data_IF_160140822462
#
_entry.id   IF_160140822462
#
_cell.length_a   1.000
_cell.length_b   1.000
_cell.length_c   1.000
_cell.angle_alpha   90.00
_cell.angle_beta   90.00
_cell.angle_gamma   90.00
#
_symmetry.space_group_name_H-M   'P 1'
#
loop_
_entity.id
_entity.type
_entity.pdbx_description
1 polymer ?
#
# COMPACT_ATOMS: atom_id res chain seq x y z
N UNK A 1 -40.12 -38.23 26.69
CA UNK A 1 -39.64 -37.27 25.47
C UNK A 1 -38.57 -36.71 26.24
N UNK A 2 -37.66 -37.26 25.22
CA UNK A 2 -36.18 -36.52 25.84
C UNK A 2 -35.82 -34.92 24.68
N UNK A 3 -35.59 -34.53 24.94
CA UNK A 3 -35.58 -32.77 24.31
C UNK A 3 -34.49 -32.89 23.28
N UNK A 4 -35.03 -32.22 22.16
CA UNK A 4 -33.76 -32.36 21.17
C UNK A 4 -32.98 -31.11 21.36
N UNK A 5 -31.16 -31.37 21.36
CA UNK A 5 -30.66 -30.18 21.38
C UNK A 5 -31.19 -29.25 20.73
N UNK A 6 -30.98 -28.11 21.10
CA UNK A 6 -30.87 -26.57 19.84
C UNK A 6 -29.61 -26.19 19.57
N UNK A 7 -29.24 -26.73 18.10
CA UNK A 7 -28.21 -26.36 17.36
C UNK A 7 -28.89 -24.96 17.24
N UNK A 8 -27.81 -23.98 17.73
CA UNK A 8 -27.59 -22.70 17.16
C UNK A 8 -27.26 -22.42 15.61
N UNK A 9 -27.98 -21.28 14.79
CA UNK A 9 -27.49 -21.43 13.33
C UNK A 9 -25.94 -20.97 13.53
N UNK A 10 -25.65 -21.72 11.95
CA UNK A 10 -24.23 -21.35 11.80
C UNK A 10 -24.10 -19.78 11.31
N UNK A 11 -23.66 -18.86 11.81
CA UNK A 11 -23.34 -17.41 11.20
C UNK A 11 -23.10 -17.61 9.85
N UNK A 12 -24.18 -16.84 8.91
CA UNK A 12 -23.41 -17.12 7.79
C UNK A 12 -22.21 -15.91 8.03
N UNK A 13 -20.71 -16.15 7.65
CA UNK A 13 -19.73 -15.20 7.51
C UNK A 13 -20.16 -14.85 6.13
N UNK A 14 -20.64 -13.79 6.12
CA UNK A 14 -20.49 -12.85 4.86
C UNK A 14 -19.35 -12.64 5.12
N UNK A 15 -18.95 -12.48 3.74
CA UNK A 15 -17.27 -12.51 3.05
C UNK A 15 -17.01 -11.34 3.49
N UNK A 16 -16.10 -11.02 4.39
CA UNK A 16 -15.26 -9.83 4.56
C UNK A 16 -14.71 -9.05 3.40
N UNK A 17 -15.53 -7.60 2.89
CA UNK A 17 -14.80 -6.57 1.93
C UNK A 17 -14.07 -6.31 1.99
N UNK A 18 -12.80 -6.27 0.97
CA UNK A 18 -11.55 -6.11 1.09
C UNK A 18 -11.52 -4.92 0.91
N UNK A 19 -11.07 -3.11 1.34
CA UNK A 19 -11.56 -2.23 1.41
C UNK A 19 -10.47 -1.41 -0.27
N UNK A 20 -10.69 -0.95 -1.12
CA UNK A 20 -10.25 -0.39 -1.95
C UNK A 20 -9.82 0.97 -1.60
N UNK A 21 -8.37 1.43 -1.48
CA UNK A 21 -8.31 2.92 -1.42
C UNK A 21 -7.47 3.83 -2.53
N UNK A 22 -7.57 4.78 -2.60
CA UNK A 22 -6.63 5.69 -2.81
C UNK A 22 -5.75 6.26 -2.65
N UNK A 23 -4.55 5.61 -3.25
CA UNK A 23 -3.33 6.70 -2.71
C UNK A 23 -3.00 8.09 -3.29
N UNK A 24 -2.91 8.59 -2.65
CA UNK A 24 -2.06 10.25 -2.69
C UNK A 24 -0.89 10.80 -3.53
N UNK A 25 -0.50 9.27 -3.85
CA UNK A 25 0.66 9.10 -4.97
C UNK A 25 -0.11 9.77 -6.28
N UNK A 26 -1.17 8.72 -6.15
CA UNK A 26 -1.87 8.97 -7.85
C UNK A 26 -2.32 10.37 -8.26
N UNK A 27 -2.85 11.09 -7.57
CA UNK A 27 -3.22 12.04 -7.60
C UNK A 27 -2.00 13.17 -7.91
N UNK A 28 -1.26 12.63 -7.42
CA UNK A 28 0.29 13.66 -7.80
C UNK A 28 0.56 14.61 -8.65
N UNK A 29 1.00 15.79 -8.69
CA UNK A 29 1.24 16.45 -7.91
C UNK A 29 0.14 17.44 -7.08
N UNK A 30 -0.97 16.80 -7.46
CA UNK A 30 -1.90 17.42 -6.28
C UNK A 30 -2.09 17.76 -5.03
N UNK A 31 -2.29 18.10 -4.09
CA UNK A 31 -2.54 18.73 -2.89
C UNK A 31 -3.33 16.96 -2.23
N UNK A 32 -3.20 16.75 -0.83
CA UNK A 32 -4.04 15.52 -0.24
C UNK A 32 -5.29 15.93 -0.36
N UNK A 33 -5.94 16.92 -0.08
CA UNK A 33 -7.23 17.57 0.01
C UNK A 33 -8.07 16.76 -1.26
N UNK A 34 -7.05 17.10 -2.57
CA UNK A 34 -7.62 16.91 -4.03
C UNK A 34 -8.00 15.01 -3.87
N UNK A 35 -6.52 14.38 -3.35
CA UNK A 35 -6.89 12.99 -2.85
C UNK A 35 -8.00 12.70 -2.35
N UNK A 36 -8.64 13.25 -0.81
CA UNK A 36 -9.63 12.96 -0.25
C UNK A 36 -10.97 13.39 -1.68
N UNK A 37 -10.82 14.61 -2.32
CA UNK A 37 -11.80 15.23 -2.91
C UNK A 37 -12.51 13.83 -4.13
N UNK A 38 -11.66 13.43 -4.70
CA UNK A 38 -11.33 11.99 -5.79
C UNK A 38 -11.51 11.25 -5.20
N UNK A 39 -11.28 10.44 -3.89
CA UNK A 39 -11.50 9.56 -3.61
C UNK A 39 -13.35 9.02 -2.70
N UNK A 40 -13.81 10.57 -2.56
CA UNK A 40 -15.35 10.72 -1.99
C UNK A 40 -15.86 10.52 -3.37
N UNK A 41 -15.71 11.59 -4.46
CA UNK A 41 -16.48 11.39 -5.93
C UNK A 41 -16.44 10.18 -6.39
N UNK A 42 -15.47 9.91 -6.59
CA UNK A 42 -15.29 8.11 -7.22
C UNK A 42 -15.90 7.17 -6.43
N UNK A 43 -15.76 7.19 -5.11
CA UNK A 43 -16.37 6.21 -4.15
C UNK A 43 -15.44 4.79 -3.62
N UNK A 44 -14.29 5.84 -3.28
CA UNK A 44 -13.60 4.15 -2.78
C UNK A 44 -13.66 4.55 -1.35
N UNK A 45 -12.93 3.46 -0.66
CA UNK A 45 -13.28 3.09 0.74
C UNK A 45 -12.56 3.33 1.66
N UNK A 46 -11.56 4.45 1.40
CA UNK A 46 -10.98 5.46 1.90
C UNK A 46 -9.79 5.87 1.36
N UNK A 47 -8.49 6.36 2.03
CA UNK A 47 -7.18 6.97 1.12
C UNK A 47 -5.94 6.31 2.04
N UNK A 48 -4.88 6.04 1.71
CA UNK A 48 -3.77 6.20 1.78
C UNK A 48 -2.94 7.67 1.61
N UNK A 49 -1.84 8.02 2.84
CA UNK A 49 -1.75 9.19 2.66
C UNK A 49 0.28 9.28 2.76
N UNK A 50 0.30 9.41 1.50
CA UNK A 50 2.14 9.20 1.45
C UNK A 50 2.53 10.74 2.30
N UNK A 51 3.25 10.26 3.06
CA UNK A 51 4.40 11.79 3.62
C UNK A 51 5.09 12.18 2.90
N UNK A 52 5.07 13.42 2.28
CA UNK A 52 5.94 14.37 1.43
C UNK A 52 6.47 15.57 2.16
N UNK A 53 7.04 16.09 1.57
CA UNK A 53 7.67 17.77 1.36
C UNK A 53 6.51 18.86 2.12
N UNK A 54 5.29 18.92 1.44
CA UNK A 54 3.94 19.26 1.70
C UNK A 54 3.67 19.01 3.17
N UNK A 55 3.22 20.11 4.28
CA UNK A 55 2.85 20.38 5.44
C UNK A 55 2.02 19.46 5.85
N UNK A 56 0.68 19.55 4.86
CA UNK A 56 -0.57 19.21 4.97
C UNK A 56 -0.48 17.97 5.17
N UNK A 57 0.01 16.29 4.39
CA UNK A 57 0.39 15.62 4.00
C UNK A 57 1.32 15.23 5.66
N UNK A 58 1.73 15.51 6.71
CA UNK A 58 2.26 15.76 7.65
C UNK A 58 1.59 16.24 9.00
N UNK A 59 0.19 16.28 8.60
CA UNK A 59 -0.20 17.29 9.92
C UNK A 59 -1.90 16.34 9.95
N UNK A 60 -1.72 15.70 11.15
CA UNK A 60 -2.59 15.00 11.73
C UNK A 60 -4.12 15.58 11.68
N UNK A 61 -3.45 16.95 12.21
CA UNK A 61 -5.41 17.42 12.04
C UNK A 61 -5.88 18.07 10.97
N UNK A 62 -5.33 18.34 9.89
CA UNK A 62 -5.60 18.82 8.52
C UNK A 62 -5.98 17.13 8.37
N UNK A 63 -5.27 16.50 8.16
CA UNK A 63 -6.00 14.64 7.79
C UNK A 63 -7.17 14.64 8.43
N UNK A 64 -7.92 14.43 9.51
CA UNK A 64 -8.53 14.18 10.04
C UNK A 64 -9.88 15.33 9.94
N UNK A 65 -9.26 16.49 9.67
CA UNK A 65 -10.55 17.16 8.80
C UNK A 65 -10.81 17.18 7.56
N UNK A 66 -10.07 16.57 6.88
CA UNK A 66 -10.52 16.37 5.42
C UNK A 66 -11.00 14.88 5.45
N UNK A 67 -11.05 14.06 6.48
CA UNK A 67 -11.23 12.32 6.49
C UNK A 67 -12.61 12.68 6.72
N UNK A 68 -12.78 13.70 7.60
CA UNK A 68 -14.91 14.16 8.51
C UNK A 68 -14.94 14.84 7.35
N UNK A 69 -15.04 15.93 6.22
CA UNK A 69 -15.30 16.69 5.22
C UNK A 69 -15.50 16.02 4.76
N UNK A 70 -14.84 15.00 3.95
CA UNK A 70 -15.45 14.19 2.87
C UNK A 70 -15.87 12.75 3.10
N UNK A 71 -15.90 12.16 4.37
CA UNK A 71 -16.53 10.86 4.71
C UNK A 71 -15.70 9.91 4.14
N UNK A 72 -14.14 10.11 3.59
CA UNK A 72 -13.52 9.43 3.78
C UNK A 72 -12.08 8.90 4.73
N UNK A 73 -12.20 7.93 5.41
CA UNK A 73 -11.60 7.20 6.81
C UNK A 73 -10.03 6.93 5.76
N UNK A 74 -9.30 7.47 6.56
CA UNK A 74 -7.47 7.00 6.36
C UNK A 74 -7.25 5.50 6.94
N UNK A 75 -6.86 4.29 5.79
CA UNK A 75 -6.28 3.47 5.64
C UNK A 75 -4.75 3.44 5.91
N UNK A 76 -4.41 3.93 5.48
CA UNK A 76 -2.88 3.77 5.66
C UNK A 76 -1.97 4.60 5.60
N UNK A 77 -0.73 4.80 5.83
CA UNK A 77 0.12 5.66 6.10
C UNK A 77 1.36 5.77 5.75
N UNK A 78 1.69 6.14 4.53
CA UNK A 78 3.21 5.58 3.77
C UNK A 78 3.99 6.98 3.87
N UNK A 79 5.31 5.89 4.67
CA UNK A 79 6.09 7.26 5.29
C UNK A 79 7.25 7.44 4.40
N UNK A 80 7.77 8.51 4.80
CA UNK A 80 8.80 9.25 3.72
C UNK A 80 10.28 8.78 3.55
N UNK A 81 10.47 7.15 2.96
CA UNK A 81 11.35 6.59 2.75
C UNK A 81 12.07 6.89 1.14
N UNK A 82 11.24 7.38 0.67
CA UNK A 82 11.52 7.50 -0.81
C UNK A 82 13.23 8.47 -1.07
N UNK A 83 13.47 8.48 -1.92
CA UNK A 83 15.00 9.30 -2.15
C UNK A 83 14.20 10.50 -2.69
N UNK A 84 13.03 10.76 -2.89
CA UNK A 84 12.83 12.43 -2.57
C UNK A 84 12.27 13.11 -1.80
N UNK A 85 12.26 11.96 -0.54
CA UNK A 85 11.41 12.73 0.73
C UNK A 85 12.65 12.58 1.55
N UNK A 86 13.71 12.18 1.41
CA UNK A 86 14.92 12.05 2.76
C UNK A 86 14.99 12.94 3.04
N UNK A 87 14.58 14.25 2.87
CA UNK A 87 14.65 15.33 3.57
C UNK A 87 13.60 15.85 5.23
N UNK A 88 12.80 15.00 5.08
CA UNK A 88 11.03 15.02 5.25
C UNK A 88 11.54 14.32 6.84
N UNK A 89 11.01 15.01 8.08
CA UNK A 89 11.77 14.38 9.26
C UNK A 89 12.38 14.20 9.61
N UNK A 90 13.89 14.56 8.76
CA UNK A 90 15.04 13.90 9.13
C UNK A 90 15.80 12.45 9.39
N UNK A 91 16.20 11.70 10.37
CA UNK A 91 16.66 10.62 10.37
C UNK A 91 15.77 9.41 10.20
N UNK A 92 16.40 8.43 9.67
CA UNK A 92 15.75 7.00 9.26
C UNK A 92 14.65 6.80 9.98
N UNK A 93 14.96 6.12 11.50
CA UNK A 93 13.89 6.23 12.83
C UNK A 93 12.63 7.28 13.05
N UNK A 94 13.46 8.00 13.07
CA UNK A 94 12.22 9.30 12.96
C UNK A 94 11.13 9.46 11.99
N UNK A 95 11.12 8.86 10.92
CA UNK A 95 10.54 8.73 9.93
C UNK A 95 9.37 7.53 10.42
N UNK A 96 10.01 6.71 10.79
CA UNK A 96 9.09 5.82 11.26
C UNK A 96 8.35 5.73 12.42
N UNK A 97 8.77 6.04 13.76
CA UNK A 97 8.57 6.95 14.34
C UNK A 97 7.06 7.65 14.23
N UNK A 98 7.40 9.30 13.78
CA UNK A 98 6.64 9.70 13.56
C UNK A 98 5.26 9.39 12.14
N UNK A 99 5.45 8.48 11.49
CA UNK A 99 4.65 8.01 10.84
C UNK A 99 3.37 6.91 11.73
N UNK A 100 4.06 5.87 12.59
CA UNK A 100 3.46 5.55 13.34
C UNK A 100 2.52 6.18 14.32
N UNK A 101 3.27 7.52 14.82
CA UNK A 101 2.70 8.03 15.55
C UNK A 101 1.54 8.93 14.64
N UNK A 102 1.55 9.52 13.67
CA UNK A 102 0.49 9.73 12.38
C UNK A 102 -0.68 8.73 12.60
N UNK A 103 -0.43 7.46 12.36
CA UNK A 103 -1.24 6.82 11.89
C UNK A 103 -2.46 5.97 12.89
N UNK A 104 -1.63 6.22 14.28
CA UNK A 104 -2.65 5.85 15.31
C UNK A 104 -3.40 7.16 15.55
N UNK A 105 -2.71 8.61 15.42
CA UNK A 105 -3.45 9.31 15.43
C UNK A 105 -4.66 9.61 14.44
N UNK A 106 -5.03 9.44 13.41
CA UNK A 106 -5.58 9.65 12.54
C UNK A 106 -6.36 8.01 12.17
N UNK A 107 -6.23 7.22 12.88
CA UNK A 107 -6.76 6.25 13.03
C UNK A 107 -6.77 5.10 12.21
N UNK A 108 -5.56 5.48 11.49
CA UNK A 108 -5.16 4.16 10.35
C UNK A 108 -4.11 3.00 10.81
N UNK A 109 -4.44 1.86 10.63
CA UNK A 109 -3.82 0.86 10.96
C UNK A 109 -2.54 0.13 10.07
N UNK A 110 -2.15 1.04 9.41
CA UNK A 110 -1.49 0.49 8.27
C UNK A 110 -0.57 1.38 8.47
N UNK A 111 0.89 0.74 8.62
CA UNK A 111 2.22 2.49 7.76
C UNK A 111 3.08 1.04 6.94
N UNK A 112 3.18 2.05 5.70
CA UNK A 112 3.81 1.44 5.21
C UNK A 112 5.36 1.96 4.82
N UNK A 113 6.09 1.08 4.66
CA UNK A 113 7.67 1.20 5.05
C UNK A 113 8.56 0.81 4.02
N UNK A 114 9.68 1.68 3.51
CA UNK A 114 10.63 0.88 2.93
C UNK A 114 11.49 0.12 3.63
N UNK A 115 12.59 -0.46 2.47
CA UNK A 115 13.37 -1.58 3.42
C UNK A 115 14.98 -0.37 3.51
N UNK A 116 15.69 -0.16 4.51
CA UNK A 116 16.76 0.77 4.61
C UNK A 116 17.70 0.51 3.73
N UNK A 117 17.99 1.43 3.18
CA UNK A 117 18.84 2.39 1.88
C UNK A 117 20.06 1.56 2.85
N UNK A 118 21.20 0.97 1.91
CA UNK A 118 22.58 0.13 2.14
C UNK A 118 23.69 0.93 3.02
N UNK A 119 23.49 2.57 2.58
CA UNK A 119 24.27 3.69 3.77
C UNK A 119 23.53 3.96 4.67
N UNK A 120 22.98 3.24 5.28
CA UNK A 120 21.87 3.26 6.49
C UNK A 120 22.11 2.20 7.05
N UNK A 121 23.54 1.67 7.34
CA UNK A 121 24.39 0.42 7.97
C UNK A 121 23.75 0.50 9.29
N UNK A 122 23.64 1.50 10.68
CA UNK A 122 23.54 1.29 11.58
C UNK A 122 21.57 1.19 11.98
N UNK A 123 20.82 1.69 10.96
CA UNK A 123 19.65 1.57 10.80
C UNK A 123 19.00 0.15 10.33
N UNK A 124 19.80 -0.54 9.59
CA UNK A 124 19.09 -1.71 9.01
C UNK A 124 19.89 -2.69 9.68
N UNK A 125 20.73 -3.04 10.39
CA UNK A 125 21.11 -4.08 11.12
C UNK A 125 20.10 -4.60 12.26
N UNK A 126 19.21 -3.90 12.51
CA UNK A 126 18.09 -3.74 13.52
C UNK A 126 16.60 -3.61 13.11
N UNK A 127 16.63 -3.47 11.37
CA UNK A 127 15.29 -2.46 10.59
C UNK A 127 14.26 -4.26 11.23
N UNK A 128 14.56 -5.21 10.90
CA UNK A 128 13.00 -5.73 11.53
C UNK A 128 12.57 -5.78 12.99
N UNK A 129 13.83 -5.84 13.92
CA UNK A 129 13.27 -5.88 15.14
C UNK A 129 12.94 -4.60 15.07
N UNK A 130 13.50 -3.50 15.01
CA UNK A 130 12.59 -1.88 15.50
C UNK A 130 11.45 -1.57 14.80
N UNK A 131 10.82 -1.77 13.67
CA UNK A 131 10.02 -2.08 13.23
C UNK A 131 8.61 -2.79 13.99
N UNK A 132 9.55 -3.82 14.50
CA UNK A 132 8.07 -4.70 15.06
C UNK A 132 8.02 -3.97 16.54
N UNK A 133 9.27 -3.57 17.35
CA UNK A 133 9.24 -2.02 18.42
C UNK A 133 8.63 -1.54 18.74
N UNK A 134 8.18 -0.41 17.03
CA UNK A 134 7.37 0.90 16.95
C UNK A 134 6.24 0.17 16.69
N UNK A 135 5.82 -0.80 15.61
CA UNK A 135 4.50 -1.29 15.80
C UNK A 135 3.73 -1.79 16.90
N UNK A 136 4.67 -2.12 17.95
CA UNK A 136 3.57 -2.46 19.25
C UNK A 136 3.57 -1.18 19.96
N UNK A 137 4.68 -0.50 19.85
CA UNK A 137 4.46 0.62 20.70
C UNK A 137 3.32 2.07 20.42
N UNK A 138 2.79 1.46 19.52
CA UNK A 138 1.70 2.32 18.61
C UNK A 138 0.45 1.80 18.19
N UNK A 139 0.95 0.80 18.65
CA UNK A 139 -0.43 -0.28 18.24
C UNK A 139 -1.28 -0.02 16.98
N UNK A 140 -0.09 -0.30 15.87
CA UNK A 140 0.04 0.11 14.66
C UNK A 140 0.54 -1.09 13.83
N UNK A 141 0.04 -1.65 12.36
CA UNK A 141 1.09 -2.53 11.92
C UNK A 141 2.13 -1.71 10.95
N UNK A 142 2.95 -1.72 10.85
CA UNK A 142 3.88 -1.64 10.07
C UNK A 142 4.80 -3.08 8.53
N UNK A 143 4.21 -2.81 7.74
CA UNK A 143 4.79 -3.93 6.46
C UNK A 143 5.56 -2.77 5.91
N UNK A 144 6.64 -3.52 5.64
CA UNK A 144 7.92 -3.59 4.48
C UNK A 144 7.36 -4.15 3.29
N UNK A 145 7.85 -2.33 2.65
CA UNK A 145 7.11 -2.87 0.87
C UNK A 145 8.39 -3.27 0.38
N UNK A 146 8.27 -4.18 -0.58
CA UNK A 146 9.39 -5.07 -1.63
C UNK A 146 9.61 -3.38 -2.53
N UNK A 147 10.67 -3.74 -2.76
CA UNK A 147 11.55 -2.54 -3.25
C UNK A 147 12.06 -3.65 -4.81
N UNK A 148 12.84 -2.69 -5.44
CA UNK A 148 13.30 -3.30 -7.00
C UNK A 148 15.29 -3.31 -6.78
N UNK A 149 15.59 -4.18 -7.66
CA UNK A 149 17.36 -3.99 -8.09
C UNK A 149 17.57 -2.85 -8.20
N UNK A 150 18.71 -1.94 -8.08
CA UNK A 150 18.75 -0.86 -8.81
C UNK A 150 20.03 -1.57 -10.07
N UNK A 151 19.52 -1.13 -11.30
CA UNK A 151 20.49 -1.62 -12.33
C UNK A 151 21.37 -0.44 -12.85
N UNK A 152 22.92 -0.75 -12.67
CA UNK A 152 23.71 0.04 -13.34
C UNK A 152 24.63 -0.02 -14.45
N UNK A 153 24.49 0.49 -15.84
CA UNK A 153 25.69 -0.62 -16.71
C UNK A 153 25.08 -1.72 -17.01
N UNK A 154 23.89 -2.48 -16.91
CA UNK A 154 23.85 -3.81 -16.73
C UNK A 154 23.88 -5.00 -15.90
N UNK A 155 24.82 -4.46 -14.27
CA UNK A 155 25.18 -5.08 -13.49
C UNK A 155 23.49 -4.66 -11.73
N UNK A 156 23.43 -5.42 -11.26
CA UNK A 156 22.91 -5.11 -9.99
C UNK A 156 23.80 -4.32 -8.96
N UNK A 157 23.23 -3.42 -8.37
CA UNK A 157 23.83 -2.15 -7.61
C UNK A 157 22.99 -3.09 -6.43
N UNK A 158 23.46 -3.08 -5.11
CA UNK A 158 23.10 -3.56 -3.76
C UNK A 158 22.60 -2.10 -2.72
N UNK A 159 21.36 -1.48 -3.56
CA UNK A 159 20.85 -0.08 -3.43
C UNK A 159 20.23 -0.20 -1.69
N UNK A 160 19.93 -1.73 -1.23
CA UNK A 160 19.20 -2.05 0.02
C UNK A 160 19.34 -2.68 0.75
N UNK A 161 19.84 -3.03 2.54
CA UNK A 161 20.03 -3.75 3.43
C UNK A 161 18.61 -3.82 4.13
N UNK A 162 18.15 -5.29 4.56
CA UNK A 162 19.36 -6.21 4.02
C UNK A 162 19.26 -7.01 2.55
N UNK A 163 18.15 -6.67 1.79
CA UNK A 163 16.93 -6.32 0.54
C UNK A 163 16.46 -6.02 0.06
N UNK A 164 15.79 -5.74 -1.03
CA UNK A 164 14.92 -5.17 -1.22
C UNK A 164 13.56 -6.52 -1.50
N UNK A 165 14.01 -8.00 -1.73
CA UNK A 165 12.97 -8.68 -1.79
C UNK A 165 12.83 -8.79 -0.12
N UNK A 166 11.13 -8.80 0.21
CA UNK A 166 11.02 -9.07 1.66
C UNK A 166 10.61 -10.48 1.80
N UNK A 167 10.52 -11.09 0.96
CA UNK A 167 10.21 -12.66 1.14
C UNK A 167 11.26 -13.55 1.94
N UNK A 168 12.36 -13.45 1.71
CA UNK A 168 13.68 -14.19 2.55
C UNK A 168 13.68 -13.45 4.05
N UNK A 169 13.12 -12.18 3.95
CA UNK A 169 14.06 -11.48 5.32
C UNK A 169 12.35 -11.62 6.44
N UNK A 170 12.97 -11.42 7.43
CA UNK A 170 11.88 -11.37 8.77
C UNK A 170 11.07 -10.90 9.05
N UNK A 171 10.45 -9.75 8.02
CA UNK A 171 9.19 -8.81 8.08
C UNK A 171 8.19 -9.80 8.64
N UNK A 172 7.20 -9.24 9.70
CA UNK A 172 5.90 -9.98 10.20
C UNK A 172 4.99 -9.45 8.86
N UNK A 173 4.82 -8.17 8.44
CA UNK A 173 3.95 -7.75 7.79
C UNK A 173 4.89 -7.30 6.50
N UNK A 174 3.98 -7.57 5.25
CA UNK A 174 4.80 -6.71 4.23
C UNK A 174 3.52 -6.13 3.39
N UNK A 175 4.00 -4.91 2.75
CA UNK A 175 3.24 -4.45 1.65
C UNK A 175 3.77 -4.88 0.04
N UNK A 176 2.83 -5.09 -0.86
CA UNK A 176 3.21 -5.85 -1.98
C UNK A 176 2.85 -4.78 -3.09
N UNK A 177 3.74 -4.21 -3.81
CA UNK A 177 3.68 -2.99 -5.12
C UNK A 177 4.32 -4.10 -6.48
N UNK A 178 3.69 -3.97 -7.01
CA UNK A 178 3.23 -4.77 -8.55
C UNK A 178 3.93 -4.27 -9.52
N UNK A 179 4.54 -2.73 -9.61
CA UNK A 179 5.29 -2.01 -10.78
C UNK A 179 7.20 -2.29 -9.76
N UNK A 180 7.34 -2.38 -8.67
CA UNK A 180 8.11 -3.14 -8.10
C UNK A 180 8.60 -4.38 -8.59
N UNK A 181 7.89 -5.01 -8.28
CA UNK A 181 7.79 -6.50 -8.66
C UNK A 181 8.21 -6.82 -10.05
N UNK A 182 7.19 -6.02 -11.11
CA UNK A 182 7.62 -5.95 -12.35
C UNK A 182 9.07 -5.59 -12.96
N UNK A 183 9.77 -4.55 -12.20
CA UNK A 183 11.16 -4.16 -12.34
C UNK A 183 12.04 -5.31 -11.99
N UNK A 184 11.52 -6.15 -10.56
CA UNK A 184 12.45 -6.97 -10.42
C UNK A 184 12.49 -8.24 -11.21
N UNK A 185 11.35 -8.42 -11.61
CA UNK A 185 10.88 -9.56 -12.87
C UNK A 185 10.26 -10.70 -11.92
N UNK A 186 9.58 -10.15 -10.92
CA UNK A 186 8.92 -11.43 -10.13
C UNK A 186 7.65 -11.02 -10.72
N UNK A 187 6.63 -12.23 -10.09
CA UNK A 187 5.25 -12.59 -11.25
C UNK A 187 4.54 -12.38 -9.34
N UNK A 188 4.13 -10.71 -9.32
CA UNK A 188 3.27 -10.59 -8.14
C UNK A 188 2.03 -11.80 -7.64
N UNK A 189 1.16 -12.38 -8.35
CA UNK A 189 0.20 -13.52 -7.89
C UNK A 189 0.86 -14.81 -7.71
N UNK A 190 2.15 -15.26 -7.82
CA UNK A 190 2.98 -16.00 -7.69
C UNK A 190 3.89 -15.55 -5.93
N UNK A 191 3.97 -14.43 -5.60
CA UNK A 191 5.05 -14.08 -4.56
C UNK A 191 3.90 -13.51 -3.54
N UNK A 192 2.59 -12.92 -3.89
CA UNK A 192 1.73 -12.90 -2.68
C UNK A 192 1.09 -14.06 -1.95
N UNK A 193 1.15 -15.84 -3.19
CA UNK A 193 0.99 -16.94 -2.49
C UNK A 193 2.28 -17.29 -1.76
N UNK A 194 3.13 -17.14 -1.37
CA UNK A 194 4.62 -17.37 -1.06
C UNK A 194 4.71 -16.50 0.57
N UNK A 195 4.34 -15.45 0.14
CA UNK A 195 3.90 -14.01 1.75
C UNK A 195 3.10 -14.79 2.82
N UNK A 196 2.20 -15.05 1.63
CA UNK A 196 0.24 -16.05 2.78
C UNK A 196 0.12 -15.23 3.73
N UNK A 197 0.34 -15.52 5.51
CA UNK A 197 -0.10 -14.95 6.36
C UNK A 197 0.48 -13.28 6.49
N UNK A 198 1.73 -13.02 6.06
CA UNK A 198 2.54 -11.92 6.05
C UNK A 198 2.24 -10.43 5.27
N UNK A 199 1.44 -11.41 4.09
CA UNK A 199 0.90 -9.83 3.15
C UNK A 199 -0.30 -9.27 3.81
N UNK A 200 0.52 -8.08 4.33
CA UNK A 200 -0.91 -6.69 4.62
C UNK A 200 -1.37 -5.89 4.16
N UNK A 201 -0.56 -5.18 3.30
CA UNK A 201 -1.23 -4.44 2.45
C UNK A 201 -0.63 -4.22 0.84
N UNK A 202 -1.43 -4.37 -0.15
CA UNK A 202 -1.19 -4.01 -1.60
C UNK A 202 -1.07 -2.76 -2.38
N UNK A 203 -0.19 -2.16 -2.88
CA UNK A 203 -0.47 -1.19 -3.71
C UNK A 203 -0.74 -2.19 -5.58
N UNK A 204 -1.84 -1.80 -5.29
CA UNK A 204 -2.29 -1.87 -6.93
C UNK A 204 -1.87 -1.31 -8.18
N UNK A 205 -1.17 -1.58 -8.95
CA UNK A 205 -0.44 -1.05 -9.99
C UNK A 205 -0.11 -1.89 -11.20
N UNK A 206 0.23 -1.58 -12.09
CA UNK A 206 1.55 -2.65 -12.98
C UNK A 206 2.34 -2.07 -13.68
N UNK A 207 3.44 -2.82 -14.59
CA UNK A 207 4.42 -2.38 -15.04
C UNK A 207 4.84 -3.26 -15.90
N UNK A 208 6.23 -3.05 -16.75
CA UNK A 208 7.24 -3.37 -17.24
C UNK A 208 8.27 -3.86 -16.34
N UNK A 209 9.15 -5.38 -17.39
CA UNK A 209 10.71 -5.70 -16.52
C UNK A 209 11.59 -4.43 -17.40
N UNK A 210 11.33 -3.36 -17.45
CA UNK A 210 12.32 -1.87 -18.29
C UNK A 210 13.00 -1.34 -17.54
N UNK A 211 12.88 -1.75 -16.28
CA UNK A 211 13.87 -1.22 -15.21
C UNK A 211 13.29 0.45 -14.42
N UNK A 212 12.17 0.71 -15.26
CA UNK A 212 11.57 1.53 -14.63
C UNK A 212 10.40 1.41 -14.03
N UNK A 213 10.16 2.72 -12.77
CA UNK A 213 8.95 2.35 -12.32
C UNK A 213 8.04 3.16 -12.79
N UNK A 214 7.32 2.35 -13.36
CA UNK A 214 5.95 3.00 -14.08
C UNK A 214 4.70 3.08 -13.58
N UNK A 215 4.33 2.16 -12.91
CA UNK A 215 3.03 2.49 -11.59
C UNK A 215 2.03 2.28 -12.99
N UNK A 216 1.52 1.86 -14.05
CA UNK A 216 0.80 1.38 -15.01
C UNK A 216 -0.68 0.98 -14.19
N UNK A 217 -1.64 1.08 -15.03
CA UNK A 217 -2.89 1.17 -15.00
C UNK A 217 -2.73 -0.74 -14.67
N UNK A 218 -3.46 -1.72 -13.72
CA UNK A 218 -3.60 -2.62 -13.67
C UNK A 218 -4.10 -3.52 -15.26
N UNK A 219 -3.25 -4.50 -15.84
CA UNK A 219 -3.82 -4.77 -17.15
C UNK A 219 -3.11 -4.37 -18.02
N UNK A 220 -2.55 -2.88 -18.11
CA UNK A 220 -1.74 -2.53 -19.13
C UNK A 220 0.00 -2.65 -19.13
N UNK A 221 0.20 -3.33 -17.82
CA UNK A 221 1.69 -4.08 -18.22
C UNK A 221 2.09 -5.91 -18.39
N UNK A 222 2.49 -6.42 -17.37
CA UNK A 222 3.10 -7.72 -17.44
C UNK A 222 2.85 -8.67 -15.99
N UNK A 223 2.19 -7.89 -15.22
CA UNK A 223 1.70 -8.43 -13.98
C UNK A 223 0.46 -8.83 -13.84
N UNK A 224 -0.12 -10.54 -13.32
CA UNK A 224 -1.44 -10.88 -13.05
C UNK A 224 -1.86 -10.49 -12.30
N UNK A 225 -2.29 -9.03 -12.27
CA UNK A 225 -2.91 -8.26 -11.28
C UNK A 225 -4.59 -9.00 -11.21
N UNK A 226 -4.92 -9.38 -12.15
CA UNK A 226 -6.35 -9.81 -11.72
C UNK A 226 -6.53 -11.52 -10.88
N UNK A 227 -5.75 -12.33 -10.97
CA UNK A 227 -5.43 -13.18 -10.61
C UNK A 227 -5.21 -12.99 -8.92
N UNK A 228 -4.03 -12.13 -8.85
CA UNK A 228 -3.39 -11.62 -7.78
C UNK A 228 -5.11 -11.19 -6.69
N UNK A 229 -5.94 -9.93 -7.58
CA UNK A 229 -7.12 -9.39 -7.00
C UNK A 229 -7.66 -11.06 -6.37
N UNK A 230 -7.99 -12.04 -7.21
CA UNK A 230 -8.80 -13.20 -7.22
C UNK A 230 -8.23 -14.04 -5.72
N UNK A 231 -7.08 -14.27 -5.84
CA UNK A 231 -6.20 -15.07 -5.01
C UNK A 231 -6.55 -14.14 -3.69
N UNK A 232 -6.19 -13.14 -3.02
CA UNK A 232 -6.72 -12.16 -2.05
C UNK A 232 -8.23 -12.53 -1.75
N UNK A 233 -9.23 -12.62 -2.31
CA UNK A 233 -10.56 -12.69 -2.09
C UNK A 233 -10.75 -14.11 -1.41
N UNK A 234 -9.82 -14.80 -2.20
CA UNK A 234 -10.53 -16.15 -2.13
C UNK A 234 -9.58 -16.69 -0.76
N UNK A 235 -9.00 -15.80 0.02
CA UNK A 235 -7.82 -16.41 0.97
C UNK A 235 -8.22 -15.70 1.91
N UNK A 236 -8.66 -14.94 2.08
CA UNK A 236 -9.68 -14.33 2.94
C UNK A 236 -8.56 -13.00 3.60
N UNK A 237 -7.95 -12.51 2.83
CA UNK A 237 -6.98 -11.49 2.99
C UNK A 237 -7.58 -10.16 3.50
N UNK A 238 -7.15 -9.59 4.45
CA UNK A 238 -7.72 -9.00 5.57
C UNK A 238 -7.79 -7.47 5.94
N UNK A 239 -6.39 -6.88 5.22
CA UNK A 239 -5.54 -5.72 4.68
C UNK A 239 -6.27 -4.93 3.33
N UNK A 240 -5.85 -3.90 2.99
CA UNK A 240 -6.12 -3.18 2.10
C UNK A 240 -5.55 -3.04 1.01
N UNK A 241 -6.34 -2.85 -0.39
CA UNK A 241 -5.76 -2.95 -1.64
C UNK A 241 -5.88 -1.63 -2.09
N UNK A 242 -4.86 -0.70 -1.81
CA UNK A 242 -4.13 0.82 -2.13
C UNK A 242 -3.88 0.82 -3.87
N UNK A 243 -4.46 2.01 -4.21
CA UNK A 243 -4.44 2.07 -6.10
C UNK A 243 -3.11 3.34 -5.82
N UNK A 244 -1.76 2.90 -6.62
CA UNK A 244 -1.21 3.56 -6.67
C UNK A 244 -0.53 3.40 -7.94
N UNK A 245 -1.75 3.78 -9.07
CA UNK A 245 -1.17 4.17 -10.54
C UNK A 245 -0.83 6.11 -10.64
N UNK A 246 0.65 5.71 -11.90
CA UNK A 246 0.73 6.66 -12.44
C UNK A 246 -0.20 8.01 -13.24
N UNK A 247 -0.79 8.95 -12.90
CA UNK A 247 -1.93 9.25 -13.64
C UNK A 247 -1.17 10.45 -14.40
N UNK A 248 -0.08 11.33 -14.62
CA UNK A 248 1.02 11.79 -14.59
C UNK A 248 0.78 12.16 -16.50
N UNK A 249 0.12 11.20 -17.01
CA UNK A 249 -0.08 11.26 -18.22
C UNK A 249 -1.25 12.20 -18.82
N UNK A 250 -2.32 11.77 -17.60
CA UNK A 250 -3.28 12.54 -18.21
C UNK A 250 -2.80 14.52 -17.94
N UNK A 251 -4.17 14.48 -19.48
CA UNK A 251 -3.97 16.08 -19.63
C UNK A 251 -5.09 16.46 -20.45
N UNK A 252 -6.22 15.59 -20.35
CA UNK A 252 -7.62 16.01 -20.11
C UNK A 252 -8.10 16.84 -19.00
N UNK A 253 -8.98 17.27 -19.24
CA UNK A 253 -10.17 17.49 -17.84
C UNK A 253 -11.31 15.93 -17.90
N UNK A 254 -10.77 15.85 -16.56
CA UNK A 254 -11.38 14.44 -16.02
C UNK A 254 -10.96 13.24 -16.65
N UNK A 255 -9.15 13.42 -17.49
CA UNK A 255 -9.09 12.05 -17.45
C UNK A 255 -8.27 11.23 -16.61
N UNK A 256 -8.01 11.99 -15.38
CA UNK A 256 -7.19 11.36 -14.34
C UNK A 256 -8.40 10.48 -13.30
N UNK A 257 -9.67 11.64 -13.50
CA UNK A 257 -10.77 10.74 -12.60
C UNK A 257 -11.19 9.58 -13.58
N UNK A 258 -10.93 9.52 -14.98
CA UNK A 258 -11.26 7.86 -15.62
C UNK A 258 -10.51 7.27 -15.50
N UNK A 259 -9.25 7.31 -14.96
CA UNK A 259 -8.25 6.16 -15.16
C UNK A 259 -8.32 5.57 -13.72
N UNK A 260 -8.79 6.67 -12.65
CA UNK A 260 -8.90 6.34 -11.32
C UNK A 260 -9.63 5.56 -11.05
N UNK A 261 -11.02 5.89 -11.70
CA UNK A 261 -12.25 4.77 -11.95
C UNK A 261 -12.28 3.71 -12.64
N UNK A 262 -11.76 3.08 -13.33
CA UNK A 262 -11.35 2.24 -13.88
C UNK A 262 -10.23 1.03 -13.16
N UNK A 263 -9.65 2.15 -13.05
CA UNK A 263 -8.23 1.03 -11.66
C UNK A 263 -9.39 0.68 -10.68
N UNK A 264 -10.50 1.16 -9.97
CA UNK A 264 -11.43 0.90 -8.66
C UNK A 264 -11.95 -0.13 -9.42
N UNK A 265 -12.80 0.00 -10.41
CA UNK A 265 -13.27 -0.88 -10.94
C UNK A 265 -12.95 -2.41 -11.45
N UNK A 266 -11.70 -2.28 -11.83
CA UNK A 266 -10.87 -3.24 -12.37
C UNK A 266 -10.25 -4.04 -10.59
N UNK A 267 -10.02 -3.40 -10.04
CA UNK A 267 -9.94 -4.04 -8.46
C UNK A 267 -11.21 -4.63 -7.88
N UNK A 268 -12.75 -4.18 -7.98
CA UNK A 268 -13.47 -4.62 -7.11
C UNK A 268 -14.57 -5.41 -8.33
N UNK A 269 -13.98 -5.69 -9.44
CA UNK A 269 -14.79 -6.50 -10.29
C UNK A 269 -13.59 -7.69 -9.92
N UNK A 270 -12.35 -7.17 -9.92
CA UNK A 270 -11.45 -9.13 -9.87
C UNK A 270 -11.36 -9.52 -7.76
N UNK A 271 -11.79 -8.31 -7.07
CA UNK A 271 -11.87 -8.75 -5.66
C UNK A 271 -13.61 -9.71 -5.36
N UNK A 272 -14.40 -9.48 -6.84
CA UNK A 272 -15.65 -10.13 -6.77
C UNK A 272 -17.23 -9.29 -5.87
N UNK A 273 -16.47 -8.16 -6.00
CA UNK A 273 -17.35 -7.31 -5.13
C UNK A 273 -18.80 -6.67 -6.09
N UNK A 274 -18.28 -6.29 -7.12
CA UNK A 274 -19.32 -5.64 -8.26
C UNK A 274 -19.38 -6.83 -9.28
N UNK A 275 -20.00 -6.87 -10.13
CA UNK A 275 -20.53 -7.86 -11.32
C UNK A 275 -19.85 -7.17 -12.41
N UNK A 276 -19.88 -7.48 -14.00
CA UNK A 276 -19.17 -7.50 -15.34
C UNK A 276 -20.73 -6.66 -15.82
#
# INVERSE_FOLDING_TARGET
MPSSPHTPPAEESGAKVIPVALSSASVYPLSVHDTFAVAHDLGYDGVEIMVTGNSDSQNPQILNGLSERYSQPILAIHAPTLLLTQQVWGKAWTKIELSAAMAAEVGATTVVAHPPFRWQSGYAENFAEGVRHIAEQYGVTIAVENMYPWRVRGREAKAYLPHWNPIPEPYEHVTWDFSHAAIAGMDSYEELRKLGPRLHHVHLTDGTPNGRDEHMLPGEGTQRCAEALQYLSETGFDGVVAIEVSTRKAKGAGEREDQLKQTLDFARMNLGQISE
#
